data_IF_014759970196
#
_entry.id   IF_014759970196
#
_cell.length_a   1.000
_cell.length_b   1.000
_cell.length_c   1.000
_cell.angle_alpha   90.00
_cell.angle_beta   90.00
_cell.angle_gamma   90.00
#
_symmetry.space_group_name_H-M   'P 1'
#
loop_
_entity.id
_entity.type
_entity.pdbx_description
1 polymer ?
#
# COMPACT_ATOMS: atom_id res chain seq x y z
N UNK A 1 -16.50 21.63 15.24
CA UNK A 1 -16.61 22.71 14.20
C UNK A 1 -16.73 22.81 12.93
N UNK A 2 -18.54 22.93 12.50
CA UNK A 2 -19.09 22.52 11.18
C UNK A 2 -18.47 23.68 9.88
N UNK A 3 -18.25 23.55 9.05
CA UNK A 3 -17.89 24.64 8.16
C UNK A 3 -18.99 24.69 7.47
N UNK A 4 -19.58 25.88 7.29
CA UNK A 4 -20.86 26.10 6.22
C UNK A 4 -20.14 26.36 5.25
N UNK A 5 -20.36 25.58 4.17
CA UNK A 5 -20.49 25.25 2.81
C UNK A 5 -21.81 26.14 2.14
N UNK A 6 -22.20 26.67 1.19
CA UNK A 6 -23.19 27.27 0.55
C UNK A 6 -23.99 26.33 0.03
N UNK A 7 -25.35 26.53 0.05
CA UNK A 7 -26.82 25.80 -0.34
C UNK A 7 -26.49 24.42 0.83
N UNK A 8 -26.50 24.75 2.16
CA UNK A 8 -28.06 24.12 3.11
C UNK A 8 -27.46 22.38 3.32
N UNK A 9 -26.76 22.05 2.69
CA UNK A 9 -26.42 20.72 3.04
C UNK A 9 -24.83 20.94 4.07
N UNK A 10 -25.69 20.09 4.93
CA UNK A 10 -24.50 19.87 6.23
C UNK A 10 -23.82 18.74 6.41
N UNK A 11 -22.04 19.20 5.92
CA UNK A 11 -21.36 18.52 6.17
C UNK A 11 -21.19 17.26 7.28
N UNK A 12 -21.50 15.62 7.22
CA UNK A 12 -21.82 15.01 8.44
C UNK A 12 -20.08 15.63 8.91
N UNK A 13 -20.39 15.56 10.55
CA UNK A 13 -20.01 15.88 11.36
C UNK A 13 -18.11 15.08 11.46
N UNK A 14 -17.28 16.12 10.82
CA UNK A 14 -16.28 15.27 10.91
C UNK A 14 -15.69 14.78 12.05
N UNK A 15 -14.37 14.18 11.84
CA UNK A 15 -13.85 13.54 13.27
C UNK A 15 -13.54 13.90 14.64
N UNK A 16 -13.61 12.94 15.44
CA UNK A 16 -13.05 13.84 16.56
C UNK A 16 -12.01 14.45 16.83
N UNK A 17 -11.19 15.41 16.91
CA UNK A 17 -9.49 15.77 16.46
C UNK A 17 -8.80 15.54 17.73
N UNK A 18 -9.14 14.78 18.55
CA UNK A 18 -8.24 14.33 19.75
C UNK A 18 -8.24 12.98 19.56
N UNK A 19 -8.68 12.24 18.49
CA UNK A 19 -8.41 10.79 18.01
C UNK A 19 -7.58 10.11 16.62
N UNK A 20 -7.11 9.34 16.75
CA UNK A 20 -6.71 8.75 14.88
C UNK A 20 -8.02 8.11 14.43
N UNK A 21 -8.57 8.39 13.30
CA UNK A 21 -9.11 7.58 12.69
C UNK A 21 -8.92 7.24 11.45
N UNK A 22 -9.57 5.81 10.84
CA UNK A 22 -9.50 5.14 10.03
C UNK A 22 -10.66 5.59 8.48
N UNK A 23 -10.22 5.84 7.62
CA UNK A 23 -11.06 5.88 6.61
C UNK A 23 -11.54 4.46 5.42
N UNK A 24 -12.73 4.84 5.25
CA UNK A 24 -12.66 3.30 3.81
C UNK A 24 -13.73 4.53 2.83
N UNK A 25 -13.36 4.35 1.47
CA UNK A 25 -13.83 5.73 1.00
C UNK A 25 -13.75 7.01 1.56
N UNK A 26 -14.94 7.30 1.67
CA UNK A 26 -15.61 8.66 2.00
C UNK A 26 -15.94 9.02 3.73
N UNK A 27 -15.90 7.40 4.57
CA UNK A 27 -17.00 6.97 5.32
C UNK A 27 -15.42 7.17 6.70
N UNK A 28 -15.77 7.15 8.29
CA UNK A 28 -14.97 6.92 8.85
C UNK A 28 -15.40 5.51 9.25
N UNK A 29 -14.61 4.36 9.47
CA UNK A 29 -14.85 3.47 10.09
C UNK A 29 -14.92 2.91 11.10
N UNK A 30 -13.68 3.44 11.79
CA UNK A 30 -12.82 3.49 12.96
C UNK A 30 -12.35 4.60 13.59
N UNK A 31 -12.62 5.01 15.00
CA UNK A 31 -12.39 5.67 15.52
C UNK A 31 -12.48 5.44 17.27
N UNK A 32 -11.36 5.28 18.38
CA UNK A 32 -9.98 5.76 17.77
C UNK A 32 -9.90 4.81 16.80
N UNK A 33 -8.37 4.52 16.15
CA UNK A 33 -7.74 3.75 15.20
C UNK A 33 -7.06 2.16 16.39
N UNK A 34 -7.55 1.22 16.16
CA UNK A 34 -6.64 0.23 16.64
C UNK A 34 -5.67 -0.60 15.55
N UNK A 35 -4.31 -0.45 15.74
CA UNK A 35 -3.54 -1.12 15.95
C UNK A 35 -2.94 -2.70 15.54
N UNK A 36 -3.61 -2.67 16.74
CA UNK A 36 -3.16 -4.68 16.47
C UNK A 36 -3.58 -5.57 15.65
N UNK A 37 -4.90 -5.00 14.57
CA UNK A 37 -5.04 -6.00 12.97
C UNK A 37 -4.92 -5.17 12.03
N UNK A 38 -3.90 -4.15 12.16
CA UNK A 38 -4.30 -3.44 11.04
C UNK A 38 -3.80 -3.97 9.75
N UNK A 39 -2.30 -4.63 9.72
CA UNK A 39 -2.36 -5.10 8.60
C UNK A 39 -3.28 -6.07 8.03
N UNK A 40 -3.51 -7.35 9.29
CA UNK A 40 -4.64 -7.94 8.28
C UNK A 40 -6.01 -7.04 7.71
N UNK A 41 -6.75 -6.04 8.12
CA UNK A 41 -7.27 -5.05 7.62
C UNK A 41 -6.92 -4.78 6.36
N UNK A 42 -5.46 -4.13 6.00
CA UNK A 42 -5.49 -3.33 4.86
C UNK A 42 -5.30 -4.70 3.76
N UNK A 43 -4.63 -5.96 3.90
CA UNK A 43 -4.77 -7.30 2.95
C UNK A 43 -5.96 -7.40 3.20
N UNK A 44 -7.07 -7.21 3.88
CA UNK A 44 -8.41 -7.93 3.66
C UNK A 44 -8.76 -6.88 2.67
N UNK A 45 -8.66 -5.50 2.97
CA UNK A 45 -9.57 -4.35 1.77
C UNK A 45 -8.51 -4.80 0.59
N UNK A 46 -7.32 -4.44 0.87
CA UNK A 46 -6.56 -4.91 -0.55
C UNK A 46 -7.08 -6.27 -1.46
N UNK A 47 -7.32 -7.46 -0.57
CA UNK A 47 -8.35 -8.43 -1.42
C UNK A 47 -9.53 -7.97 -2.04
N UNK A 48 -9.93 -7.48 -1.69
CA UNK A 48 -11.38 -6.80 -1.84
C UNK A 48 -10.82 -5.85 -3.32
N UNK A 49 -10.29 -4.55 -3.12
CA UNK A 49 -9.71 -3.82 -3.68
C UNK A 49 -9.38 -4.94 -5.01
N UNK A 50 -8.25 -6.08 -5.23
CA UNK A 50 -8.09 -6.32 -6.18
C UNK A 50 -8.95 -7.73 -7.02
N UNK A 51 -10.07 -8.10 -6.25
CA UNK A 51 -11.29 -9.09 -6.81
C UNK A 51 -12.12 -8.12 -7.40
N UNK A 52 -12.40 -6.67 -6.86
CA UNK A 52 -13.33 -5.91 -8.18
C UNK A 52 -12.51 -5.15 -9.28
N UNK A 53 -11.00 -5.11 -9.11
CA UNK A 53 -10.48 -4.65 -10.30
C UNK A 53 -10.01 -5.93 -11.19
N UNK A 54 -9.94 -6.52 -11.56
CA UNK A 54 -9.91 -8.05 -11.77
C UNK A 54 -11.07 -8.73 -12.60
N UNK A 55 -12.37 -8.10 -11.81
CA UNK A 55 -13.20 -8.49 -12.25
C UNK A 55 -14.06 -6.78 -13.52
N UNK A 56 -13.59 -6.02 -13.29
CA UNK A 56 -13.79 -4.61 -13.49
C UNK A 56 -12.56 -4.58 -14.95
N UNK A 57 -11.78 -4.87 -14.78
CA UNK A 57 -10.90 -4.97 -16.09
C UNK A 57 -10.14 -5.69 -16.95
N UNK A 58 -10.76 -6.75 -16.79
CA UNK A 58 -10.84 -8.18 -17.09
C UNK A 58 -9.98 -8.15 -18.71
N UNK A 59 -10.26 -7.48 -19.73
CA UNK A 59 -10.00 -7.49 -21.03
C UNK A 59 -8.68 -6.20 -21.44
N UNK A 60 -8.16 -5.58 -20.06
CA UNK A 60 -7.60 -4.66 -20.76
C UNK A 60 -5.82 -5.04 -20.30
N UNK A 61 -5.55 -6.45 -19.93
CA UNK A 61 -4.06 -7.08 -19.28
C UNK A 61 -3.57 -6.19 -18.37
N UNK A 62 -4.35 -5.81 -16.96
CA UNK A 62 -3.98 -4.73 -16.23
C UNK A 62 -2.51 -4.87 -15.47
N UNK A 63 -1.47 -4.71 -15.48
CA UNK A 63 -0.34 -4.29 -14.27
C UNK A 63 -0.82 -3.79 -13.11
N UNK A 64 -0.41 -4.49 -12.29
CA UNK A 64 -0.52 -4.59 -11.16
C UNK A 64 1.20 -4.37 -9.76
N UNK A 65 1.15 -3.37 -9.10
CA UNK A 65 2.07 -3.03 -8.80
C UNK A 65 2.89 -2.91 -7.36
N UNK A 66 3.15 -3.53 -6.77
CA UNK A 66 3.30 -2.93 -5.03
C UNK A 66 4.51 -2.85 -4.78
N UNK A 67 4.86 -1.61 -3.75
CA UNK A 67 6.06 -1.22 -3.76
C UNK A 67 6.05 -0.22 -2.34
N UNK A 68 6.40 -1.13 -1.54
CA UNK A 68 6.53 -0.12 -0.21
C UNK A 68 7.10 0.78 0.07
N UNK A 69 6.93 2.02 -0.17
CA UNK A 69 8.53 2.83 0.05
C UNK A 69 8.78 2.69 1.41
N UNK A 70 10.18 2.45 1.84
CA UNK A 70 10.80 2.58 2.91
C UNK A 70 11.19 3.48 3.97
N UNK A 71 9.96 5.01 4.06
CA UNK A 71 10.02 5.88 4.31
C UNK A 71 9.01 5.74 5.37
N UNK A 72 8.78 4.66 6.23
CA UNK A 72 8.13 4.48 7.17
C UNK A 72 8.88 5.13 8.91
N UNK A 73 8.46 6.09 9.17
CA UNK A 73 9.42 6.91 10.17
C UNK A 73 9.27 5.81 11.70
N UNK A 74 10.00 5.21 11.87
CA UNK A 74 10.24 4.20 12.77
C UNK A 74 8.94 2.99 12.82
N UNK A 75 9.15 1.72 13.48
CA UNK A 75 8.23 1.22 13.59
C UNK A 75 7.12 1.53 14.87
N UNK A 76 5.97 2.32 14.66
CA UNK A 76 5.17 2.17 15.18
C UNK A 76 4.42 1.13 15.57
N UNK A 77 3.67 0.21 15.12
CA UNK A 77 3.18 -0.62 15.35
C UNK A 77 3.51 -2.03 14.59
N UNK A 78 3.06 -3.47 15.27
CA UNK A 78 3.57 -4.41 14.28
C UNK A 78 2.24 -5.58 14.53
N UNK A 79 1.12 -5.86 13.75
CA UNK A 79 0.95 -7.11 14.23
C UNK A 79 1.29 -8.39 14.91
N UNK A 80 0.26 -9.21 15.93
CA UNK A 80 1.17 -10.24 16.50
C UNK A 80 2.14 -11.42 15.71
N UNK A 81 1.65 -11.51 14.21
CA UNK A 81 2.22 -12.54 13.69
C UNK A 81 3.66 -11.64 13.06
N UNK A 82 3.77 -10.72 13.05
CA UNK A 82 4.98 -9.69 12.31
C UNK A 82 6.05 -9.12 13.52
N UNK A 83 5.54 -9.92 14.68
CA UNK A 83 6.53 -9.03 16.02
C UNK A 83 7.67 -10.16 15.52
N UNK A 84 8.71 -8.98 15.54
CA UNK A 84 10.04 -9.66 15.40
C UNK A 84 10.63 -10.38 14.40
N UNK A 85 10.09 -10.21 13.15
CA UNK A 85 10.15 -11.16 12.09
C UNK A 85 11.17 -10.04 10.94
N UNK A 86 11.47 -8.92 11.44
CA UNK A 86 12.37 -8.40 10.56
C UNK A 86 13.97 -8.81 10.66
N UNK A 87 14.21 -8.95 9.15
CA UNK A 87 16.05 -8.87 9.41
C UNK A 87 16.63 -8.34 9.84
N UNK A 88 17.49 -8.29 11.31
CA UNK A 88 18.10 -7.68 11.74
C UNK A 88 18.07 -6.01 11.53
N UNK A 89 18.06 -5.13 12.65
CA UNK A 89 17.91 -4.09 12.50
C UNK A 89 16.26 -3.02 12.19
N UNK A 90 16.38 -1.71 11.94
CA UNK A 90 15.19 -1.15 11.73
C UNK A 90 15.63 -0.38 10.88
N UNK A 91 14.80 0.89 10.70
CA UNK A 91 14.70 2.11 9.70
C UNK A 91 16.18 2.68 10.71
N UNK A 92 16.71 3.81 9.92
CA UNK A 92 17.90 4.41 10.01
C UNK A 92 19.44 3.74 10.45
N UNK A 93 18.88 2.29 10.69
CA UNK A 93 20.39 1.27 10.60
C UNK A 93 20.77 1.14 8.96
N UNK A 94 21.97 0.67 8.88
CA UNK A 94 22.60 0.66 7.19
C UNK A 94 22.39 -1.20 7.29
N UNK A 95 21.45 -1.98 8.34
CA UNK A 95 20.88 -3.33 8.34
C UNK A 95 20.60 -3.47 7.27
N UNK A 96 19.93 -4.94 7.18
CA UNK A 96 18.86 -5.11 6.11
C UNK A 96 17.52 -4.86 6.21
N UNK A 97 16.87 -5.02 7.38
CA UNK A 97 15.70 -4.53 7.93
C UNK A 97 15.26 -3.18 8.00
N UNK A 98 16.53 -2.13 7.46
CA UNK A 98 16.47 -0.81 7.44
C UNK A 98 16.17 -0.76 6.19
N UNK A 99 16.76 -1.57 4.66
CA UNK A 99 16.50 -1.35 3.36
C UNK A 99 15.35 -2.35 2.73
N UNK A 100 15.32 -3.35 3.07
CA UNK A 100 14.73 -4.73 2.85
C UNK A 100 12.97 -4.44 3.12
N UNK A 101 12.51 -4.27 1.70
CA UNK A 101 10.91 -4.27 1.54
C UNK A 101 10.31 -5.02 0.93
N UNK A 102 8.89 -5.44 1.14
CA UNK A 102 8.22 -6.44 0.60
C UNK A 102 7.43 -5.47 -0.58
N UNK A 103 8.33 -6.62 -1.81
CA UNK A 103 7.79 -6.21 -3.60
C UNK A 103 7.01 -7.22 -3.73
N UNK A 104 5.78 -6.86 -4.45
CA UNK A 104 5.09 -7.53 -5.61
C UNK A 104 4.97 -7.29 -6.84
N UNK A 105 4.95 -7.93 -7.88
CA UNK A 105 4.25 -7.33 -9.65
C UNK A 105 3.99 -8.71 -9.79
N UNK A 106 2.74 -7.94 -10.77
CA UNK A 106 1.32 -8.99 -11.29
C UNK A 106 1.03 -8.39 -12.75
N UNK A 107 1.29 -9.30 -13.43
CA UNK A 107 1.10 -8.75 -14.81
C UNK A 107 0.33 -10.21 -15.70
N UNK A 108 -0.83 -10.42 -16.36
CA UNK A 108 -1.41 -11.58 -16.71
C UNK A 108 -0.69 -11.75 -18.00
N UNK A 109 -0.17 -13.11 -18.44
CA UNK A 109 0.43 -13.12 -19.95
C UNK A 109 1.44 -12.48 -19.86
N UNK A 110 2.57 -11.56 -19.17
CA UNK A 110 3.67 -11.68 -18.96
C UNK A 110 4.90 -11.80 -17.75
N UNK A 111 4.24 -11.65 -16.95
CA UNK A 111 4.36 -12.42 -15.41
C UNK A 111 4.04 -13.97 -14.81
N UNK A 112 4.69 -14.87 -15.09
CA UNK A 112 3.99 -16.28 -14.43
C UNK A 112 4.15 -16.19 -13.50
N UNK A 113 2.63 -16.66 -12.91
CA UNK A 113 2.03 -16.40 -11.59
C UNK A 113 2.65 -17.86 -10.51
N UNK A 114 2.51 -17.04 -9.07
CA UNK A 114 3.68 -17.92 -8.25
C UNK A 114 5.01 -17.94 -8.31
N UNK A 115 5.41 -16.93 -9.57
CA UNK A 115 6.87 -16.71 -9.04
C UNK A 115 7.60 -16.77 -7.96
N UNK A 116 8.71 -17.17 -7.12
CA UNK A 116 9.32 -16.21 -6.57
C UNK A 116 10.81 -15.88 -7.06
N UNK A 117 11.36 -14.58 -7.15
CA UNK A 117 12.26 -14.24 -7.43
C UNK A 117 13.37 -13.97 -6.21
N UNK A 118 15.31 -14.06 -6.01
CA UNK A 118 15.84 -13.87 -4.69
C UNK A 118 16.94 -13.11 -5.67
N UNK A 119 16.77 -12.32 -6.63
CA UNK A 119 17.05 -10.99 -7.33
C UNK A 119 17.50 -10.28 -6.89
N UNK A 120 18.13 -9.27 -6.15
CA UNK A 120 18.68 -8.26 -5.72
C UNK A 120 17.92 -6.87 -6.85
N UNK A 121 17.02 -6.15 -6.57
CA UNK A 121 16.72 -5.37 -7.24
C UNK A 121 16.66 -3.73 -6.32
N UNK A 122 16.52 -2.67 -7.50
CA UNK A 122 16.80 -1.54 -6.44
C UNK A 122 15.74 -0.33 -6.91
N UNK A 123 14.76 0.30 -6.28
CA UNK A 123 13.98 1.27 -6.08
C UNK A 123 14.08 1.79 -7.96
N UNK A 124 15.44 2.06 -8.11
CA UNK A 124 16.18 2.76 -9.47
C UNK A 124 15.90 1.91 -10.55
N UNK A 125 15.66 0.58 -10.34
CA UNK A 125 14.65 -0.38 -11.51
C UNK A 125 13.64 -0.17 -11.93
N UNK A 126 13.03 0.42 -11.18
CA UNK A 126 11.71 0.31 -11.28
C UNK A 126 11.26 1.59 -12.63
N UNK A 127 12.41 2.58 -12.20
CA UNK A 127 12.01 3.67 -13.47
C UNK A 127 12.44 2.98 -15.11
N UNK A 128 13.60 1.97 -15.13
CA UNK A 128 14.33 1.66 -16.36
C UNK A 128 13.44 0.32 -17.03
N UNK A 129 12.26 -0.14 -15.75
CA UNK A 129 11.13 -1.02 -16.24
C UNK A 129 10.31 -0.94 -16.81
N UNK A 130 9.70 0.78 -16.30
CA UNK A 130 8.52 0.96 -16.60
C UNK A 130 8.60 1.83 -17.70
N UNK A 131 9.28 2.19 -17.86
CA UNK A 131 10.36 2.60 -19.29
C UNK A 131 10.25 1.80 -19.97
N UNK A 132 10.69 0.90 -20.33
CA UNK A 132 10.57 -0.05 -21.47
C UNK A 132 9.47 -1.23 -21.39
N UNK A 133 8.71 -1.19 -20.42
CA UNK A 133 7.03 -1.28 -20.73
C UNK A 133 6.24 -0.32 -21.49
N UNK A 134 6.37 0.98 -21.61
CA UNK A 134 5.90 2.12 -22.45
C UNK A 134 6.63 1.86 -24.09
N UNK A 135 5.89 1.87 -24.85
CA UNK A 135 6.08 2.17 -26.40
C UNK A 135 6.70 3.49 -26.83
N UNK A 136 7.46 4.59 -25.51
CA UNK A 136 8.12 5.70 -25.83
C UNK A 136 9.05 6.18 -26.09
N UNK A 137 9.37 6.26 -27.58
CA UNK A 137 10.41 6.74 -27.59
C UNK A 137 11.85 7.80 -26.94
N UNK A 138 12.84 7.75 -26.76
CA UNK A 138 14.19 8.61 -25.92
C UNK A 138 13.46 9.59 -26.76
N UNK A 139 13.37 10.97 -25.78
CA UNK A 139 13.55 12.32 -26.49
C UNK A 139 14.64 12.82 -25.80
#
# INVERSE_FOLDING_TARGET
>A
MSLRGGDNEYYPSGPDPSMCFLYDGDDIVQQPMRFEWMTENLVHDWRRFLRMRLQKDQNERPFFFYFSFPQVHSTQFASPAFLGSSVRGGKSNSYEGGFRIPFIAWQPGTIKAGRVSNEVISSMDLYRTFRDMQNCPFQ
#
